data_IF_233953322133
#
_entry.id   IF_233953322133
#
_cell.length_a   1.000
_cell.length_b   1.000
_cell.length_c   1.000
_cell.angle_alpha   90.00
_cell.angle_beta   90.00
_cell.angle_gamma   90.00
#
_symmetry.space_group_name_H-M   'P 1'
#
loop_
_entity.id
_entity.type
_entity.pdbx_description
1 polymer ?
#
# COMPACT_ATOMS: atom_id res chain seq x y z
N UNK A 1 2.64 -17.80 -16.87
CA UNK A 1 2.34 -16.82 -16.23
C UNK A 1 3.41 -15.12 -16.10
N UNK A 2 4.76 -15.45 -15.65
CA UNK A 2 5.69 -14.58 -16.07
C UNK A 2 6.18 -13.74 -16.74
N UNK A 3 6.03 -15.09 -18.30
CA UNK A 3 6.69 -14.25 -19.32
C UNK A 3 5.05 -13.25 -20.22
N UNK A 4 3.84 -13.30 -19.61
CA UNK A 4 3.21 -12.63 -20.31
C UNK A 4 2.61 -11.48 -19.38
N UNK A 5 3.55 -11.67 -17.78
CA UNK A 5 3.33 -10.25 -17.28
C UNK A 5 4.52 -9.56 -17.35
N UNK A 6 5.63 -10.11 -17.51
CA UNK A 6 6.51 -9.04 -18.29
C UNK A 6 6.38 -8.66 -19.75
N UNK A 7 5.87 -9.24 -20.48
CA UNK A 7 5.35 -8.24 -21.65
C UNK A 7 4.43 -7.55 -21.24
N UNK A 8 3.36 -7.57 -20.50
CA UNK A 8 2.56 -6.70 -20.16
C UNK A 8 3.20 -5.28 -19.52
N UNK A 9 4.14 -5.49 -18.51
CA UNK A 9 5.07 -4.48 -17.91
C UNK A 9 5.99 -4.03 -19.21
N UNK A 10 6.78 -4.49 -19.93
CA UNK A 10 7.33 -3.58 -21.07
C UNK A 10 6.31 -2.64 -21.87
N UNK A 11 5.24 -3.46 -22.53
CA UNK A 11 4.37 -2.48 -23.14
C UNK A 11 4.23 -1.17 -22.20
N UNK A 12 3.79 -1.03 -20.94
CA UNK A 12 3.39 -0.18 -19.73
C UNK A 12 4.94 0.78 -19.60
N UNK A 13 5.68 0.46 -20.05
CA UNK A 13 7.05 1.42 -19.80
C UNK A 13 7.30 0.69 -18.13
N UNK A 14 7.11 -0.32 -17.35
CA UNK A 14 6.85 -1.01 -16.38
C UNK A 14 8.36 -1.77 -16.42
N UNK A 15 9.26 -2.10 -17.33
CA UNK A 15 10.71 -2.68 -17.30
C UNK A 15 11.75 -2.00 -17.13
N UNK A 16 12.96 -2.18 -15.97
CA UNK A 16 14.03 -1.02 -17.04
C UNK A 16 14.62 -2.14 -18.12
N UNK A 17 15.40 -1.48 -18.45
CA UNK A 17 16.38 -1.50 -19.69
C UNK A 17 17.19 -2.58 -18.95
N UNK A 18 17.56 -3.25 -17.96
CA UNK A 18 18.21 -4.21 -17.66
C UNK A 18 17.33 -5.48 -17.53
N UNK A 19 15.78 -5.34 -17.63
CA UNK A 19 14.94 -7.01 -17.30
C UNK A 19 14.70 -7.08 -16.31
N UNK A 20 15.13 -6.47 -14.93
CA UNK A 20 14.70 -7.07 -13.87
C UNK A 20 12.67 -6.76 -13.66
N UNK A 21 12.52 -7.45 -12.30
CA UNK A 21 10.84 -7.06 -12.34
C UNK A 21 10.52 -7.49 -11.34
N UNK A 22 10.98 -6.52 -10.04
CA UNK A 22 10.23 -6.66 -8.44
C UNK A 22 10.02 -7.56 -7.94
N UNK A 23 9.35 -7.80 -7.26
CA UNK A 23 9.66 -8.25 -5.55
C UNK A 23 11.03 -7.96 -4.97
N UNK A 24 11.83 -6.71 -4.66
CA UNK A 24 12.25 -5.33 -4.27
C UNK A 24 13.61 -5.98 -4.99
N UNK A 25 13.76 -6.29 -6.54
CA UNK A 25 15.12 -6.16 -7.45
C UNK A 25 14.77 -5.53 -8.64
N UNK A 26 13.28 -4.51 -8.67
CA UNK A 26 12.93 -3.59 -9.95
C UNK A 26 13.76 -3.31 -11.08
N UNK A 27 12.81 -3.29 -12.11
CA UNK A 27 11.39 -2.58 -12.36
C UNK A 27 10.20 -2.72 -12.58
N UNK A 28 9.08 -2.34 -12.02
CA UNK A 28 7.96 -1.41 -12.77
C UNK A 28 8.89 -0.19 -12.28
N UNK A 29 8.31 1.04 -12.91
CA UNK A 29 8.22 2.30 -12.23
C UNK A 29 7.21 3.14 -13.03
N UNK A 30 6.23 3.68 -11.72
CA UNK A 30 5.47 4.69 -12.01
C UNK A 30 6.06 5.62 -11.38
N UNK A 31 6.22 7.03 -11.99
CA UNK A 31 6.92 8.35 -11.56
C UNK A 31 6.00 8.92 -10.66
N UNK A 32 5.66 9.17 -9.17
CA UNK A 32 4.82 9.82 -8.83
C UNK A 32 4.98 11.50 -9.53
N UNK A 33 4.28 12.39 -10.29
CA UNK A 33 4.12 13.30 -11.20
C UNK A 33 4.40 14.50 -9.56
N UNK A 34 6.08 15.24 -10.16
CA UNK A 34 6.03 16.50 -10.16
C UNK A 34 4.80 17.29 -9.43
N UNK A 35 4.45 17.37 -8.28
CA UNK A 35 3.64 18.71 -7.63
C UNK A 35 2.63 17.69 -6.97
N UNK A 36 2.60 16.57 -7.39
CA UNK A 36 1.58 15.46 -6.12
C UNK A 36 1.98 15.11 -4.95
N UNK A 37 2.85 15.76 -4.29
CA UNK A 37 3.30 15.26 -3.29
C UNK A 37 2.59 14.58 -1.78
N UNK A 38 2.85 13.74 -1.59
CA UNK A 38 1.68 13.19 -0.53
C UNK A 38 2.77 13.89 0.90
N UNK A 39 1.26 14.15 1.77
CA UNK A 39 1.08 14.42 3.37
C UNK A 39 2.70 14.16 3.92
N UNK A 40 3.47 14.99 4.42
CA UNK A 40 4.47 14.88 5.02
C UNK A 40 4.15 14.39 6.78
N UNK A 41 4.94 13.57 7.33
CA UNK A 41 4.26 13.48 8.77
C UNK A 41 4.64 14.31 9.98
N UNK A 42 4.99 15.71 9.44
CA UNK A 42 5.24 16.57 10.43
C UNK A 42 3.90 17.63 10.14
N UNK A 43 3.37 17.08 9.13
CA UNK A 43 2.10 18.27 8.72
C UNK A 43 1.05 17.21 9.42
N UNK A 44 1.10 16.13 9.53
CA UNK A 44 0.26 14.80 10.00
C UNK A 44 -0.85 15.54 11.21
N UNK A 45 -2.12 15.46 11.50
CA UNK A 45 -2.75 15.62 12.93
C UNK A 45 -2.40 14.81 13.87
N UNK A 46 -2.64 15.18 14.81
CA UNK A 46 -2.37 13.87 15.77
C UNK A 46 -3.20 12.81 15.36
N UNK A 47 -4.59 12.77 15.48
CA UNK A 47 -4.70 11.02 15.45
C UNK A 47 -3.80 10.18 14.13
N UNK A 48 -3.54 10.88 12.90
CA UNK A 48 -2.75 10.54 12.15
C UNK A 48 -1.41 10.23 12.36
N UNK A 49 -0.90 10.58 13.29
CA UNK A 49 0.89 10.25 14.10
C UNK A 49 0.35 9.26 14.68
N UNK A 50 -0.85 9.42 16.08
CA UNK A 50 -1.00 8.46 16.68
C UNK A 50 -1.22 7.12 16.16
N UNK A 51 -1.82 6.96 14.79
CA UNK A 51 -2.01 5.79 14.13
C UNK A 51 -0.46 5.04 13.90
N UNK A 52 0.28 5.82 13.07
CA UNK A 52 1.78 5.58 12.77
C UNK A 52 2.32 4.45 14.08
N UNK A 53 2.53 5.22 15.17
CA UNK A 53 2.93 4.83 16.21
C UNK A 53 2.46 3.71 16.76
N UNK A 54 0.52 3.35 16.52
CA UNK A 54 0.34 2.36 16.57
C UNK A 54 0.75 0.91 15.76
N UNK A 55 0.71 1.94 14.35
CA UNK A 55 1.12 0.77 13.73
C UNK A 55 3.14 0.19 13.62
N UNK A 56 3.73 1.18 13.87
CA UNK A 56 5.08 0.85 14.69
C UNK A 56 5.23 -0.43 15.70
N UNK A 57 4.03 -0.30 16.62
CA UNK A 57 3.89 -0.62 17.66
C UNK A 57 3.42 -2.60 17.64
N UNK A 58 2.74 -2.55 16.24
CA UNK A 58 1.86 -3.61 16.09
C UNK A 58 3.03 -4.67 15.28
N UNK A 59 3.19 -6.07 15.65
CA UNK A 59 3.72 -7.11 15.14
C UNK A 59 3.16 -7.63 14.33
N UNK A 60 3.96 -8.31 13.45
CA UNK A 60 3.96 -8.61 12.12
C UNK A 60 3.30 -10.12 12.20
N UNK A 61 2.11 -9.71 11.27
CA UNK A 61 0.70 -11.12 11.11
C UNK A 61 1.82 -12.23 9.87
N UNK A 62 1.09 -13.28 9.74
CA UNK A 62 1.47 -14.22 8.93
C UNK A 62 1.46 -13.83 7.56
N UNK A 63 1.71 -15.06 7.03
CA UNK A 63 1.81 -14.55 4.97
C UNK A 63 0.20 -14.26 4.39
N UNK A 64 0.26 -13.33 4.11
CA UNK A 64 -1.42 -12.95 3.46
C UNK A 64 -2.47 -12.00 4.56
N UNK A 65 -1.64 -11.40 5.41
CA UNK A 65 -2.72 -10.65 6.50
C UNK A 65 -2.35 -9.46 6.59
N UNK A 66 -2.13 -8.86 5.66
CA UNK A 66 -1.54 -7.54 5.60
C UNK A 66 -2.77 -6.71 6.22
N UNK A 67 -3.97 -6.88 5.57
CA UNK A 67 -5.26 -6.30 5.66
C UNK A 67 -5.76 -6.43 7.35
N UNK A 68 -5.06 -7.78 8.12
CA UNK A 68 -5.48 -7.98 9.26
C UNK A 68 -4.27 -7.09 10.74
N UNK A 69 -3.06 -7.25 9.53
CA UNK A 69 -1.70 -5.85 10.41
C UNK A 69 -2.82 -4.73 10.89
N UNK A 70 -3.23 -3.98 9.20
CA UNK A 70 -3.60 -2.12 9.27
C UNK A 70 -4.64 -2.46 9.95
N UNK A 71 -6.07 -3.60 10.08
CA UNK A 71 -6.52 -3.76 11.18
C UNK A 71 -6.67 -3.36 12.34
N UNK A 72 -5.40 -4.10 12.70
CA UNK A 72 -4.77 -4.06 14.15
C UNK A 72 -4.27 -3.05 14.93
N UNK A 73 -4.05 -2.58 13.71
CA UNK A 73 -3.15 -0.81 14.24
C UNK A 73 -4.23 0.23 14.54
N UNK A 74 -5.51 -0.17 13.51
CA UNK A 74 -6.69 0.77 14.18
C UNK A 74 -7.21 0.43 15.49
N UNK A 75 -7.22 -0.87 15.19
CA UNK A 75 -7.90 -1.15 16.49
C UNK A 75 -7.14 -0.75 17.95
N UNK A 76 -6.02 -0.75 18.04
CA UNK A 76 -4.91 0.01 18.85
C UNK A 76 -5.06 1.03 19.05
N UNK A 77 -5.46 2.29 17.82
CA UNK A 77 -5.81 3.76 17.97
C UNK A 77 -7.31 3.46 18.94
N UNK A 78 -8.05 2.45 18.96
CA UNK A 78 -9.45 2.41 18.83
C UNK A 78 -10.45 2.79 18.24
N UNK A 79 -10.36 2.24 16.94
CA UNK A 79 -10.85 2.72 16.43
C UNK A 79 -12.19 1.67 15.48
N UNK A 80 -11.91 0.93 16.63
CA UNK A 80 -12.65 -0.84 16.21
C UNK A 80 -12.29 -1.45 14.75
N UNK A 81 -12.68 -2.61 14.27
CA UNK A 81 -12.12 -2.88 13.21
C UNK A 81 -13.05 -3.29 11.87
N UNK A 82 -12.62 -2.75 11.21
CA UNK A 82 -12.99 -2.70 9.37
C UNK A 82 -12.19 -4.35 9.22
N UNK A 83 -13.11 -5.31 8.69
CA UNK A 83 -12.70 -6.75 8.40
C UNK A 83 -12.68 -6.68 6.85
N UNK A 84 -11.96 -7.72 6.50
CA UNK A 84 -12.17 -8.08 4.49
C UNK A 84 -10.34 -7.91 4.29
N UNK A 85 -10.78 -8.70 3.20
CA UNK A 85 -8.65 -8.92 2.50
C UNK A 85 -8.68 -7.52 1.84
N UNK A 86 -7.15 -7.64 1.36
CA UNK A 86 -7.06 -6.15 0.79
C UNK A 86 -7.69 -5.57 -0.55
N UNK A 87 -8.59 -6.66 -1.05
CA UNK A 87 -9.42 -6.36 -2.25
C UNK A 87 -10.69 -5.40 -1.80
N UNK A 88 -10.99 -6.68 -0.82
CA UNK A 88 -11.87 -5.53 -0.21
C UNK A 88 -11.97 -4.00 0.39
N UNK A 89 -10.93 -4.35 1.03
CA UNK A 89 -10.84 -2.66 1.45
C UNK A 89 -10.17 -1.44 0.08
N UNK A 90 -9.73 -2.38 -0.69
CA UNK A 90 -9.31 -1.47 -2.22
C UNK A 90 -10.57 -0.84 -3.11
N UNK A 91 -11.36 -2.13 -2.88
CA UNK A 91 -12.74 -2.27 -3.47
C UNK A 91 -13.76 -0.96 -2.63
N UNK A 92 -14.09 -1.15 -1.41
CA UNK A 92 -15.00 -0.23 -0.57
C UNK A 92 -14.32 1.02 -0.24
N UNK A 93 -13.22 1.27 -0.21
CA UNK A 93 -12.72 2.57 0.26
C UNK A 93 -11.42 2.96 0.07
N UNK A 94 -10.71 2.58 -1.60
CA UNK A 94 -9.85 3.11 -2.12
C UNK A 94 -10.34 3.74 -3.29
N UNK A 95 -10.36 5.21 -3.80
CA UNK A 95 -11.03 6.00 -4.25
C UNK A 95 -10.07 6.88 -5.14
N UNK A 96 -9.35 7.13 -4.57
CA UNK A 96 -8.41 8.30 -4.73
C UNK A 96 -6.94 7.83 -5.57
N UNK A 97 -6.84 8.55 -6.40
CA UNK A 97 -5.38 8.27 -7.13
C UNK A 97 -4.25 9.25 -7.46
N UNK A 98 -4.84 10.49 -6.85
CA UNK A 98 -3.87 11.55 -6.89
C UNK A 98 -3.28 11.57 -5.89
N UNK A 99 -1.73 11.22 -5.74
CA UNK A 99 -0.64 11.36 -4.59
C UNK A 99 -0.70 12.85 -3.49
N UNK A 100 -1.34 13.60 -4.33
CA UNK A 100 -1.56 15.01 -3.24
C UNK A 100 -2.38 15.14 -2.10
N UNK A 101 -3.22 14.06 -2.84
CA UNK A 101 -4.33 13.76 -2.05
C UNK A 101 -4.10 12.43 -0.98
N UNK A 102 -2.98 11.91 -0.80
CA UNK A 102 -2.51 10.64 0.25
C UNK A 102 -2.11 11.36 1.73
N UNK A 103 -3.38 11.10 1.99
CA UNK A 103 -2.68 11.57 4.07
C UNK A 103 -2.01 10.86 4.67
N UNK A 104 -1.19 11.01 5.68
CA UNK A 104 -0.94 10.33 6.69
C UNK A 104 -2.52 9.24 7.78
N UNK A 105 -2.27 8.14 7.30
CA UNK A 105 -2.96 7.20 8.21
C UNK A 105 -3.93 6.54 7.09
N UNK A 106 -3.93 7.04 5.13
CA UNK A 106 -4.77 6.22 5.00
C UNK A 106 -4.21 4.99 4.44
N UNK A 107 -5.17 4.06 4.07
CA UNK A 107 -4.87 3.14 3.46
C UNK A 107 -4.56 2.70 1.95
N UNK A 108 -3.20 2.39 1.60
CA UNK A 108 -2.47 2.27 -0.06
C UNK A 108 -2.66 0.87 -0.08
N UNK A 109 -3.75 0.11 -1.20
CA UNK A 109 -4.00 -0.72 -1.68
C UNK A 109 -3.87 -1.22 -3.13
N UNK A 110 -3.65 -2.34 -3.66
CA UNK A 110 -3.98 -2.72 -4.93
C UNK A 110 -5.24 -4.26 -4.88
N UNK A 111 -6.33 -3.87 -5.67
CA UNK A 111 -7.14 -5.27 -5.30
C UNK A 111 -6.11 -6.31 -5.80
N UNK A 112 -5.39 -6.85 -6.42
CA UNK A 112 -4.55 -7.98 -7.24
C UNK A 112 -3.37 -7.82 -7.64
N UNK A 113 -1.71 -8.63 -7.52
CA UNK A 113 -0.88 -8.75 -7.59
C UNK A 113 -0.52 -10.10 -8.01
N UNK A 114 0.56 -9.82 -8.58
CA UNK A 114 0.74 -11.51 -9.30
C UNK A 114 2.04 -12.32 -8.80
N UNK A 115 1.95 -12.04 -7.23
CA UNK A 115 3.62 -12.79 -6.57
C UNK A 115 3.13 -13.67 -5.93
N UNK A 116 2.26 -14.60 -5.90
CA UNK A 116 1.58 -15.63 -4.96
C UNK A 116 -0.50 -15.49 -5.57
N UNK A 117 -0.64 -16.83 -4.98
CA UNK A 117 -1.79 -17.03 -5.26
C UNK A 117 -2.68 -16.07 -3.94
N UNK A 118 -2.59 -16.00 -3.17
CA UNK A 118 -2.92 -14.87 -2.26
C UNK A 118 -2.87 -13.56 -2.60
N UNK A 119 -1.76 -12.82 -3.39
CA UNK A 119 -1.97 -11.97 -3.69
C UNK A 119 -2.86 -11.13 -5.29
N UNK A 120 -2.49 -12.86 -5.83
CA UNK A 120 -3.95 -12.56 -6.80
C UNK A 120 -5.64 -12.55 -6.53
N UNK A 121 -5.59 -12.99 -5.57
CA UNK A 121 -7.48 -13.33 -4.88
C UNK A 121 -7.11 -12.42 -3.79
N UNK A 122 -6.19 -11.81 -3.10
CA UNK A 122 -6.84 -11.02 -2.10
C UNK A 122 -5.95 -9.98 -2.28
N UNK A 123 -5.00 -9.32 -2.92
CA UNK A 123 -4.38 -8.15 -3.40
C UNK A 123 -3.45 -7.64 -2.21
N UNK A 124 -3.12 -6.82 -1.64
CA UNK A 124 -2.06 -6.03 -0.98
C UNK A 124 -2.64 -5.03 -0.11
N UNK A 125 -2.53 -4.46 0.77
CA UNK A 125 -2.70 -2.89 1.30
C UNK A 125 -1.46 -3.09 2.63
N UNK A 126 -1.26 -1.40 2.78
CA UNK A 126 -0.44 -0.83 3.27
C UNK A 126 -1.09 0.26 3.98
N UNK A 127 -0.31 1.22 4.88
CA UNK A 127 -0.62 2.58 5.47
C UNK A 127 0.16 3.50 5.25
N UNK A 128 -0.34 4.40 4.56
CA UNK A 128 0.49 5.45 4.23
C UNK A 128 1.33 6.23 5.85
N UNK A 129 2.55 6.55 5.80
CA UNK A 129 3.55 6.65 6.82
C UNK A 129 3.70 8.06 7.36
N UNK A 130 3.08 8.61 5.80
CA UNK A 130 3.88 10.54 5.90
C UNK A 130 5.24 10.00 5.07
N UNK A 131 5.69 11.26 4.64
CA UNK A 131 7.46 11.30 3.72
C UNK A 131 7.90 10.85 3.08
N UNK A 132 6.45 10.25 2.05
CA UNK A 132 6.77 9.59 0.84
C UNK A 132 6.85 8.01 1.12
N UNK A 133 6.59 7.98 2.82
CA UNK A 133 7.10 6.15 3.04
C UNK A 133 5.56 5.51 3.32
N UNK A 134 5.58 4.18 2.86
CA UNK A 134 4.22 3.10 2.96
C UNK A 134 4.82 2.15 3.92
N UNK A 135 3.78 1.80 5.31
CA UNK A 135 4.11 0.46 6.27
C UNK A 135 2.97 -0.22 6.09
N UNK A 136 3.49 -1.19 5.87
CA UNK A 136 2.69 -2.97 5.40
C UNK A 136 3.52 -3.99 5.85
N UNK A 137 2.44 -5.09 5.99
CA UNK A 137 2.87 -6.33 6.63
C UNK A 137 3.02 -7.57 5.34
N UNK A 138 4.37 -7.81 5.09
CA UNK A 138 4.56 -8.64 3.81
C UNK A 138 5.55 -10.02 3.86
N UNK A 139 5.22 -10.91 3.56
CA UNK A 139 6.46 -12.40 3.65
C UNK A 139 6.58 -12.30 5.87
N UNK A 140 5.72 -12.28 6.23
CA UNK A 140 5.76 -11.82 7.44
C UNK A 140 6.48 -11.28 8.39
N UNK A 141 6.81 -10.09 7.67
CA UNK A 141 7.27 -9.02 8.41
C UNK A 141 6.83 -7.42 8.31
N UNK A 142 7.04 -7.19 8.77
CA UNK A 142 6.42 -5.68 9.24
C UNK A 142 7.52 -4.84 8.07
N UNK A 143 7.53 -3.68 7.41
CA UNK A 143 8.71 -3.04 7.16
C UNK A 143 8.02 -1.60 6.67
N UNK A 144 8.66 -0.32 6.18
CA UNK A 144 8.86 0.41 6.15
C UNK A 144 9.46 0.98 4.87
N UNK A 145 8.69 1.14 3.68
CA UNK A 145 9.25 0.96 2.64
C UNK A 145 8.97 2.50 1.50
N UNK A 146 9.61 3.01 0.46
CA UNK A 146 9.16 4.56 -0.34
C UNK A 146 7.91 3.91 -1.04
N UNK A 147 6.80 5.17 -1.31
CA UNK A 147 5.27 4.98 -1.81
C UNK A 147 6.11 4.36 -3.18
N UNK A 148 7.04 5.09 -3.63
CA UNK A 148 7.00 5.05 -5.48
C UNK A 148 7.27 3.28 -5.17
N UNK A 149 8.37 2.43 -4.30
CA UNK A 149 8.72 1.31 -4.93
C UNK A 149 7.28 0.37 -4.59
N UNK A 150 6.58 1.15 -3.68
CA UNK A 150 5.09 0.12 -3.33
C UNK A 150 4.10 0.44 -4.24
N UNK A 151 3.84 1.55 -4.84
CA UNK A 151 3.36 1.55 -6.32
C UNK A 151 3.62 0.94 -7.56
N UNK A 152 5.01 0.94 -7.47
CA UNK A 152 5.93 0.17 -8.53
C UNK A 152 5.53 -1.08 -8.29
N UNK A 153 5.99 -1.38 -7.23
CA UNK A 153 5.93 -3.29 -6.91
C UNK A 153 4.08 -3.79 -6.93
N UNK A 154 3.47 -3.39 -6.68
CA UNK A 154 2.04 -3.95 -6.38
C UNK A 154 1.12 -3.51 -7.00
N UNK A 155 1.44 -2.28 -8.30
CA UNK A 155 0.22 -1.43 -9.37
C UNK A 155 0.17 -2.41 -10.34
N UNK A 156 1.13 -3.70 -10.22
CA UNK A 156 1.54 -3.83 -12.00
C UNK A 156 0.16 -4.43 -12.62
N UNK A 157 -0.44 -5.36 -11.75
CA UNK A 157 -2.35 -6.25 -12.58
C UNK A 157 -3.66 -5.38 -12.20
N UNK A 158 -2.82 -4.01 -10.77
CA UNK A 158 -3.96 -3.25 -10.68
C UNK A 158 -4.13 -2.00 -10.24
N UNK A 159 -4.38 -1.23 -10.54
CA UNK A 159 -3.79 0.24 -10.08
C UNK A 159 -3.59 1.05 -8.78
N UNK A 160 -2.78 1.23 -8.15
CA UNK A 160 -2.78 1.66 -7.02
C UNK A 160 -3.47 2.61 -6.08
N UNK A 161 -4.64 2.25 -5.27
CA UNK A 161 -5.30 3.34 -5.07
C UNK A 161 -5.54 3.95 -3.53
N UNK A 162 -6.19 4.85 -2.90
CA UNK A 162 -5.81 5.24 -1.23
C UNK A 162 -7.29 5.76 -1.03
N UNK A 163 -7.25 5.62 0.26
CA UNK A 163 -8.59 6.31 0.82
C UNK A 163 -8.40 6.11 2.89
N UNK A 164 -9.71 6.41 3.06
CA UNK A 164 -9.95 6.43 4.77
C UNK A 164 -10.44 4.75 4.58
N UNK A 165 -9.76 3.74 5.73
CA UNK A 165 -10.41 2.72 6.18
C UNK A 165 -11.77 3.11 6.81
N UNK A 166 -12.93 2.51 6.14
CA UNK A 166 -14.39 2.68 6.79
C UNK A 166 -14.48 3.70 6.61
N UNK A 167 -14.23 4.66 5.48
CA UNK A 167 -14.36 5.86 5.00
C UNK A 167 -14.29 6.88 6.62
N UNK A 168 -13.64 6.81 7.89
CA UNK A 168 -12.79 6.99 8.71
C UNK A 168 -11.79 8.09 8.78
N UNK A 169 -12.23 9.61 8.48
CA UNK A 169 -10.83 10.78 8.27
C UNK A 169 -10.89 10.85 9.76
N UNK A 170 -9.70 10.60 9.73
CA UNK A 170 -8.71 11.09 10.92
C UNK A 170 -8.44 12.25 11.01
N UNK A 171 -9.50 12.92 11.67
CA UNK A 171 -9.54 14.80 11.43
C UNK A 171 -8.90 15.21 12.54
#
# INVERSE_FOLDING_TARGET
MRERLLAALRERGLLADDGAATIYGEPAWRPVPAGCEPQALLDARPLQRRLVECAHGTAAMGEDLCAAWVERAFSRLGMGYVSGDARDLYEGFCHLTDTGDLLVGMIVAVGRHPYGAGGWDHGHVGLYAGDGMVMDCAGGRVRRVPLELWISAYGVASEPRWGWLGAMALA
#
